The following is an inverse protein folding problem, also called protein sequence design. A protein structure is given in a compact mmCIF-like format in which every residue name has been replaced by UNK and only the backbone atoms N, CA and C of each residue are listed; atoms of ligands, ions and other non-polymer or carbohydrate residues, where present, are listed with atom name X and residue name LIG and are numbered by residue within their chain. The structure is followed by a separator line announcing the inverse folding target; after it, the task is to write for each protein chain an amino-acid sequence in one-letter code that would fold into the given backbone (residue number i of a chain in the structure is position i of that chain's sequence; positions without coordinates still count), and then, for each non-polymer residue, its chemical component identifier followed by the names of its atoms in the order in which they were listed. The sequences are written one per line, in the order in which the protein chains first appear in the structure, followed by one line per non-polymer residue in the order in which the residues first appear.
data_IF_335281926095
#
_entry.id   IF_335281926095
#
_cell.length_a   1.000
_cell.length_b   1.000
_cell.length_c   1.000
_cell.angle_alpha   90.00
_cell.angle_beta   90.00
_cell.angle_gamma   90.00
#
_symmetry.space_group_name_H-M   'P 1'
#
loop_
_entity.id
_entity.type
_entity.pdbx_description
1 polymer ?
#
# COMPACT_ATOMS: atom_id res chain seq x y z
N UNK A 1 13.38 -5.30 -3.18
CA UNK A 1 12.49 -4.80 -3.43
C UNK A 1 13.57 -4.07 -5.09
N UNK A 2 13.21 -3.91 -5.96
CA UNK A 2 13.03 -2.86 -6.88
C UNK A 2 12.29 -2.03 -7.57
N UNK A 3 12.50 -0.46 -7.71
CA UNK A 3 11.10 -0.28 -7.79
C UNK A 3 11.73 1.15 -8.92
N UNK A 4 11.42 0.73 -10.17
CA UNK A 4 11.69 1.71 -11.28
C UNK A 4 10.50 3.25 -11.64
N UNK A 5 10.57 4.04 -11.14
CA UNK A 5 9.66 4.97 -11.55
C UNK A 5 10.08 6.28 -12.31
N UNK A 6 9.42 6.81 -13.49
CA UNK A 6 9.32 7.44 -14.13
C UNK A 6 8.73 8.77 -13.66
N UNK A 7 9.70 9.96 -13.92
CA UNK A 7 8.65 10.99 -12.93
C UNK A 7 9.70 12.18 -13.81
N UNK A 8 9.25 13.20 -14.75
CA UNK A 8 9.58 14.28 -15.51
C UNK A 8 9.90 15.42 -14.45
N UNK A 9 9.34 15.18 -12.77
CA UNK A 9 9.61 16.46 -12.12
C UNK A 9 10.25 15.70 -10.89
N UNK A 10 11.36 15.24 -10.22
CA UNK A 10 11.75 14.58 -9.30
C UNK A 10 11.61 15.55 -7.91
N UNK A 11 11.12 14.94 -7.38
CA UNK A 11 10.55 16.47 -5.74
C UNK A 11 10.50 15.70 -4.87
N UNK A 12 11.23 16.37 -3.86
CA UNK A 12 10.37 15.93 -2.14
C UNK A 12 10.95 17.27 -1.22
N UNK A 13 10.51 17.63 -0.06
CA UNK A 13 10.39 17.92 1.35
C UNK A 13 10.35 17.50 2.34
N UNK A 14 10.27 16.94 2.36
CA UNK A 14 10.22 14.94 3.69
C UNK A 14 11.46 14.46 3.79
N UNK A 15 11.97 15.43 4.52
CA UNK A 15 13.79 14.27 4.94
C UNK A 15 13.69 14.39 6.23
N UNK A 16 12.69 14.34 7.43
CA UNK A 16 12.77 13.83 8.63
C UNK A 16 12.04 12.03 8.57
N UNK A 17 12.93 11.27 9.18
CA UNK A 17 12.19 9.89 9.62
C UNK A 17 10.95 9.54 10.12
N UNK A 18 10.01 8.62 9.78
CA UNK A 18 8.91 8.73 10.14
C UNK A 18 7.67 9.88 10.28
N UNK A 19 8.18 11.22 9.60
CA UNK A 19 7.30 11.85 8.79
C UNK A 19 6.21 11.45 7.73
N UNK A 20 4.93 12.05 7.64
CA UNK A 20 3.85 11.52 6.62
C UNK A 20 4.51 11.63 5.39
N UNK A 21 4.96 10.76 4.98
CA UNK A 21 6.09 10.26 3.66
C UNK A 21 5.08 10.34 2.22
N UNK A 22 3.46 9.94 2.47
CA UNK A 22 2.75 10.12 1.43
C UNK A 22 2.20 11.93 0.75
N UNK A 23 2.85 12.48 1.79
CA UNK A 23 2.78 13.78 1.33
C UNK A 23 3.64 14.76 0.17
N UNK A 24 4.71 13.86 -0.15
CA UNK A 24 5.62 14.05 -1.05
C UNK A 24 5.01 12.98 -2.35
N UNK A 25 5.82 12.98 -3.47
CA UNK A 25 5.85 11.81 -4.42
C UNK A 25 6.46 10.10 -3.73
N UNK A 26 5.84 9.06 -3.06
CA UNK A 26 6.78 8.18 -3.11
C UNK A 26 6.20 6.93 -3.35
N UNK A 27 6.87 5.84 -3.15
CA UNK A 27 6.49 4.12 -2.87
C UNK A 27 6.46 3.52 -1.89
N UNK A 28 4.92 3.16 -2.05
CA UNK A 28 4.72 2.50 -1.05
C UNK A 28 5.01 0.88 -1.03
N UNK A 29 4.91 -0.18 0.19
CA UNK A 29 4.83 -1.71 -0.06
C UNK A 29 4.38 -2.15 1.49
N UNK A 30 3.12 -2.79 1.29
CA UNK A 30 2.05 -3.27 2.23
C UNK A 30 2.44 -4.42 2.27
N UNK A 31 2.38 -4.97 3.61
CA UNK A 31 2.88 -6.53 3.86
C UNK A 31 1.87 -6.86 4.54
N UNK A 32 0.90 -7.94 4.31
CA UNK A 32 0.21 -8.87 5.13
C UNK A 32 0.60 -10.11 5.14
N UNK A 33 1.49 -10.72 6.01
CA UNK A 33 1.85 -11.78 5.72
C UNK A 33 0.56 -13.42 6.15
N UNK A 34 0.03 -13.06 6.60
CA UNK A 34 -1.01 -14.54 7.08
C UNK A 34 -2.50 -14.16 6.11
N UNK A 35 -2.78 -12.96 5.55
CA UNK A 35 -3.71 -12.92 4.67
C UNK A 35 -4.70 -12.45 5.76
N UNK A 36 -4.74 -12.02 7.04
CA UNK A 36 -5.90 -11.89 7.84
C UNK A 36 -6.43 -10.39 7.52
N UNK A 37 -6.05 -9.65 7.32
CA UNK A 37 -6.38 -7.95 6.97
C UNK A 37 -6.18 -7.13 8.09
N UNK A 38 -5.33 -7.86 9.42
CA UNK A 38 -4.77 -7.22 10.66
C UNK A 38 -3.23 -7.38 10.69
N UNK A 39 -2.48 -6.66 11.23
CA UNK A 39 -1.12 -6.72 11.85
C UNK A 39 -0.61 -6.31 10.69
N UNK A 40 -0.94 -5.49 9.74
CA UNK A 40 0.07 -5.88 8.29
C UNK A 40 1.33 -4.08 9.15
N UNK A 41 1.99 -4.37 7.65
CA UNK A 41 3.35 -3.43 7.47
C UNK A 41 3.08 -2.61 6.00
N UNK A 42 3.25 -1.29 6.94
CA UNK A 42 3.76 -0.11 5.44
C UNK A 42 4.91 0.59 5.47
N UNK A 43 5.82 0.35 4.43
CA UNK A 43 7.00 1.47 3.90
C UNK A 43 6.62 2.16 3.48
N UNK A 44 6.66 3.23 2.89
CA UNK A 44 7.18 4.33 2.33
C UNK A 44 8.29 5.33 2.27
N UNK A 45 8.74 5.58 0.74
CA UNK A 45 10.01 5.44 0.67
C UNK A 45 9.84 6.98 -0.18
N UNK A 46 10.38 8.07 -0.27
CA UNK A 46 10.25 9.05 -1.20
C UNK A 46 11.91 9.36 -1.77
N UNK A 47 11.72 10.55 -3.19
CA UNK A 47 13.24 10.20 -3.50
C UNK A 47 14.02 11.19 -2.88
N UNK A 48 13.42 11.72 -1.55
CA UNK A 48 14.96 11.82 -1.07
C UNK A 48 15.62 10.62 -0.02
N UNK A 49 15.03 9.51 -0.10
CA UNK A 49 15.22 8.65 0.75
C UNK A 49 15.30 8.66 1.92
N UNK A 50 13.61 9.06 2.55
CA UNK A 50 13.38 9.31 3.71
C UNK A 50 12.08 8.61 4.03
N UNK A 51 12.12 7.56 5.03
CA UNK A 51 11.73 6.25 5.14
C UNK A 51 10.54 6.60 6.31
N UNK A 52 8.93 6.10 6.14
CA UNK A 52 8.24 6.49 7.18
C UNK A 52 8.20 4.69 7.20
N UNK A 53 8.03 3.94 8.31
CA UNK A 53 7.83 2.38 8.65
C UNK A 53 6.38 2.33 8.88
N UNK A 54 5.44 1.71 9.21
CA UNK A 54 4.40 1.44 9.94
C UNK A 54 3.92 -0.14 10.44
N UNK A 55 3.28 -0.20 11.64
CA UNK A 55 2.50 -1.53 11.88
C UNK A 55 0.90 -1.19 12.21
N UNK A 56 0.58 -1.70 11.17
CA UNK A 56 -1.24 -1.30 11.59
C UNK A 56 -1.84 -2.39 11.66
N UNK A 57 -2.30 -2.47 12.90
CA UNK A 57 -3.63 -3.46 13.79
C UNK A 57 -4.55 -3.97 13.00
N UNK A 58 -5.35 -2.76 11.94
CA UNK A 58 -6.62 -3.29 12.04
C UNK A 58 -6.37 -1.94 10.03
N UNK A 59 -7.32 -2.37 9.52
CA UNK A 59 -7.74 -1.18 8.26
C UNK A 59 -8.25 0.06 8.74
N UNK A 60 -7.85 1.15 8.07
CA UNK A 60 -8.52 2.69 8.68
C UNK A 60 -9.72 2.48 8.77
N UNK A 61 -10.39 1.76 7.81
CA UNK A 61 -12.11 1.16 7.94
C UNK A 61 -12.74 0.47 9.12
N UNK A 62 -11.83 0.16 9.70
CA UNK A 62 -12.20 -0.48 11.00
C UNK A 62 -11.59 0.98 12.14
N UNK A 63 -13.03 1.03 12.86
CA UNK A 63 -13.13 2.18 13.60
C UNK A 63 -11.80 1.95 15.09
N UNK A 64 -11.35 3.11 15.54
CA UNK A 64 -9.98 3.02 16.67
C UNK A 64 -8.92 1.60 16.10
N UNK A 65 -8.46 2.09 14.88
CA UNK A 65 -7.73 0.92 14.60
C UNK A 65 -6.23 2.00 14.86
N UNK A 66 -5.48 1.38 15.94
CA UNK A 66 -4.24 1.92 16.66
C UNK A 66 -2.94 1.63 15.09
N UNK A 67 -2.40 2.57 14.90
CA UNK A 67 -1.82 2.51 13.68
C UNK A 67 -0.04 2.70 14.90
N UNK A 68 0.91 2.44 14.52
CA UNK A 68 1.87 2.13 15.28
C UNK A 68 3.42 2.58 15.03
N UNK A 69 3.04 4.47 14.79
CA UNK A 69 4.23 5.21 13.58
C UNK A 69 5.90 4.67 14.65
N UNK A 70 5.74 4.50 15.65
CA UNK A 70 7.20 4.31 16.53
C UNK A 70 7.64 2.94 16.12
N UNK A 71 7.13 2.16 15.00
CA UNK A 71 7.46 0.47 15.08
C UNK A 71 8.70 1.00 13.72
N UNK A 72 9.25 0.04 13.94
CA UNK A 72 10.90 0.19 12.79
C UNK A 72 11.16 -1.18 12.63
N UNK A 73 11.30 -0.86 11.31
CA UNK A 73 11.69 -2.08 10.16
C UNK A 73 13.44 -2.32 10.25
N UNK A 74 14.23 -2.82 11.95
CA UNK A 74 15.20 -3.35 12.18
C UNK A 74 15.98 -3.93 11.28
N UNK A 75 17.00 -3.35 10.69
CA UNK A 75 17.68 -3.93 9.37
C UNK A 75 17.27 -3.23 8.17
N UNK A 76 16.24 -2.83 8.34
CA UNK A 76 15.91 -2.02 6.98
C UNK A 76 17.24 -1.48 6.24
N UNK A 77 17.69 -1.77 4.74
CA UNK A 77 18.00 -0.94 4.01
C UNK A 77 17.32 -0.30 2.46
N UNK A 78 17.85 0.70 2.63
CA UNK A 78 17.21 1.69 0.86
C UNK A 78 18.49 2.24 0.28
N UNK A 79 18.25 2.91 -0.98
CA UNK A 79 19.14 3.71 -1.93
C UNK A 79 18.09 3.81 -2.42
N UNK A 80 17.89 5.42 -2.69
CA UNK A 80 17.43 6.24 -4.35
C UNK A 80 18.45 6.10 -5.09
N UNK A 81 18.47 6.11 -6.29
CA UNK A 81 18.70 7.02 -7.17
C UNK A 81 18.29 7.77 -8.31
N UNK A 82 18.99 8.96 -8.47
CA UNK A 82 18.01 10.00 -9.40
C UNK A 82 18.30 10.29 -10.49
N UNK A 83 17.77 9.72 -11.78
CA UNK A 83 18.12 9.69 -13.14
C UNK A 83 17.46 11.21 -13.42
N UNK A 84 18.36 12.54 -13.17
CA UNK A 84 17.97 13.88 -13.56
C UNK A 84 18.16 14.73 -12.40
N UNK A 85 17.52 15.53 -12.06
CA UNK A 85 18.30 16.48 -10.93
C UNK A 85 17.16 16.49 -9.59
N UNK A 86 16.96 16.08 -8.42
CA UNK A 86 16.67 16.40 -7.54
C UNK A 86 16.05 17.67 -7.03
N UNK A 87 14.42 18.29 -6.78
CA UNK A 87 14.77 19.48 -6.70
C UNK A 87 14.74 20.67 -7.70
N UNK A 88 14.97 20.74 -9.06
CA UNK A 88 15.17 21.53 -9.74
C UNK A 88 14.40 21.46 -10.99
N UNK A 89 13.27 22.49 -10.96
CA UNK A 89 12.38 22.88 -11.99
C UNK A 89 13.00 23.07 -13.31
N UNK A 90 13.76 23.90 -13.40
CA UNK A 90 14.47 24.05 -14.87
C UNK A 90 14.63 22.99 -15.48
N UNK A 91 14.84 21.64 -15.38
CA UNK A 91 15.25 20.59 -16.08
C UNK A 91 14.05 19.70 -16.44
N UNK A 92 14.30 18.13 -16.96
CA UNK A 92 13.04 17.34 -17.05
C UNK A 92 13.90 16.28 -16.58
N UNK A 93 13.90 15.15 -15.71
CA UNK A 93 13.90 14.01 -15.55
C UNK A 93 13.38 13.39 -16.14
N UNK A 94 14.03 11.84 -15.92
CA UNK A 94 13.92 10.39 -16.68
C UNK A 94 12.69 9.54 -15.21
N UNK A 95 13.53 10.39 -14.36
CA UNK A 95 12.55 9.38 -12.59
C UNK A 95 13.63 8.91 -11.68
N UNK A 96 13.37 8.37 -11.19
CA UNK A 96 14.18 7.40 -9.80
C UNK A 96 13.66 6.47 -9.56
N UNK A 97 15.02 5.46 -9.28
CA UNK A 97 15.24 4.17 -8.43
C UNK A 97 15.04 3.92 -7.29
N UNK A 98 14.09 3.46 -6.99
CA UNK A 98 14.11 2.75 -5.35
C UNK A 98 14.76 1.75 -5.19
N UNK A 99 16.00 0.79 -4.26
CA UNK A 99 16.14 -0.68 -3.86
C UNK A 99 15.54 -0.60 -2.26
N UNK A 100 14.82 -1.62 -2.16
CA UNK A 100 14.92 -1.86 -0.63
C UNK A 100 15.40 -3.51 -0.25
N UNK A 101 15.82 -4.04 0.43
CA UNK A 101 16.51 -4.71 1.64
C UNK A 101 15.60 -4.85 3.06
N UNK A 102 14.56 -5.87 3.38
CA UNK A 102 13.93 -5.57 4.36
C UNK A 102 14.34 -7.31 5.02
N UNK A 103 14.74 -6.90 6.10
CA UNK A 103 14.86 -8.55 6.67
C UNK A 103 13.57 -9.33 6.98
N UNK A 104 14.20 -10.62 6.94
CA UNK A 104 13.00 -11.82 7.34
C UNK A 104 12.72 -11.69 9.31
N UNK A 105 13.66 -10.85 9.70
CA UNK A 105 13.36 -10.87 10.92
C UNK A 105 12.61 -9.79 11.14
N UNK A 106 12.38 -9.12 10.31
CA UNK A 106 11.28 -7.44 10.33
C UNK A 106 10.07 -8.22 11.25
N UNK A 107 9.48 -9.49 10.44
CA UNK A 107 7.88 -10.05 10.49
C UNK A 107 7.68 -10.96 11.58
N UNK A 108 8.64 -10.79 12.42
CA UNK A 108 8.73 -12.07 13.38
C UNK A 108 7.46 -11.16 14.65
N UNK A 109 7.01 -10.06 14.70
CA UNK A 109 6.17 -9.59 15.18
C UNK A 109 4.96 -10.26 14.99
N UNK A 110 4.77 -11.05 14.07
CA UNK A 110 3.37 -11.82 14.25
C UNK A 110 3.78 -13.52 15.03
N UNK A 111 2.89 -14.27 15.52
CA UNK A 111 2.90 -15.38 16.37
C UNK A 111 3.78 -16.78 14.98
N UNK A 112 2.87 -16.41 14.06
CA UNK A 112 3.21 -17.42 12.89
C UNK A 112 3.72 -17.37 11.99
N UNK A 113 4.47 -15.97 12.00
CA UNK A 113 5.96 -15.88 11.07
C UNK A 113 7.39 -15.63 11.69
N UNK A 114 7.62 -17.16 11.90
CA UNK A 114 9.39 -17.59 12.59
C UNK A 114 10.03 -17.25 11.44
N UNK A 115 9.78 -17.80 10.49
CA UNK A 115 10.73 -18.48 9.43
C UNK A 115 10.91 -17.86 7.97
N UNK A 116 11.53 -17.51 6.89
CA UNK A 116 11.44 -17.61 5.16
C UNK A 116 10.06 -17.81 4.98
N UNK A 117 9.30 -17.67 4.27
CA UNK A 117 7.95 -17.92 3.28
C UNK A 117 7.83 -18.77 2.44
N UNK A 118 8.99 -20.01 2.56
CA UNK A 118 9.66 -20.53 1.57
C UNK A 118 8.20 -21.25 0.88
N UNK A 119 7.62 -22.02 -0.48
CA UNK A 119 6.89 -22.46 -0.76
C UNK A 119 5.04 -21.70 -0.28
N UNK A 120 5.23 -20.36 0.31
CA UNK A 120 3.95 -20.18 0.52
C UNK A 120 3.78 -18.97 0.05
N UNK A 121 2.83 -18.14 0.32
CA UNK A 121 2.31 -16.26 -0.18
C UNK A 121 2.06 -15.91 0.44
N UNK A 122 2.26 -14.46 0.25
CA UNK A 122 2.09 -13.27 0.86
C UNK A 122 1.07 -12.29 0.35
N UNK A 123 -0.06 -11.77 1.54
CA UNK A 123 -0.48 -10.54 0.64
C UNK A 123 0.46 -9.10 0.40
N UNK A 124 0.70 -9.10 -0.92
CA UNK A 124 1.18 -7.36 -0.94
C UNK A 124 0.08 -6.45 -1.78
N UNK A 125 0.68 -5.35 -1.60
CA UNK A 125 0.64 -4.21 -2.37
C UNK A 125 1.61 -3.39 -3.01
N UNK A 126 2.45 -2.84 -3.97
CA UNK A 126 3.15 -2.09 -4.18
C UNK A 126 2.33 -0.74 -4.78
N UNK A 127 2.24 0.54 -4.20
CA UNK A 127 1.76 1.29 -4.41
C UNK A 127 2.91 2.65 -4.82
N UNK A 128 2.21 3.75 -5.34
CA UNK A 128 3.08 4.82 -5.94
C UNK A 128 1.91 6.31 -5.77
N UNK A 129 2.53 7.01 -4.45
CA UNK A 129 1.35 8.28 -4.49
C UNK A 129 2.28 9.00 -5.33
N UNK A 130 1.41 10.41 -6.41
CA UNK A 130 1.72 11.00 -7.34
C UNK A 130 0.62 12.35 -7.45
N UNK A 131 1.35 13.42 -6.58
CA UNK A 131 0.84 14.80 -6.48
C UNK A 131 0.97 15.27 -7.07
N UNK A 132 -0.16 16.30 -7.92
CA UNK A 132 0.20 17.77 -8.85
C UNK A 132 0.53 18.67 -8.39
N UNK A 133 1.54 19.11 -8.61
CA UNK A 133 2.50 20.42 -8.25
C UNK A 133 2.51 20.93 -8.88
N UNK A 134 2.73 22.18 -7.99
CA UNK A 134 3.09 24.19 -9.02
C UNK A 134 4.17 24.36 -8.01
N UNK A 135 5.35 25.14 -9.39
CA UNK A 135 6.46 25.75 -8.75
C UNK A 135 6.58 27.07 -8.61
N UNK A 136 6.59 27.75 -7.06
CA UNK A 136 6.74 29.08 -6.59
C UNK A 136 7.73 29.31 -6.65
N UNK A 137 8.75 30.70 -6.90
CA UNK A 137 10.01 30.94 -6.53
C UNK A 137 11.42 30.02 -6.83
N UNK A 138 10.84 28.77 -7.82
CA UNK A 138 11.86 28.45 -8.13
C UNK A 138 11.62 26.69 -7.08
N UNK A 139 10.71 26.52 -6.70
CA UNK A 139 10.62 25.24 -5.82
C UNK A 139 9.23 24.73 -5.80
N UNK A 140 9.22 23.77 -5.66
CA UNK A 140 7.89 23.15 -5.92
C UNK A 140 7.40 22.69 -4.85
N UNK A 141 5.99 22.27 -5.09
CA UNK A 141 4.93 22.68 -3.84
C UNK A 141 4.02 21.74 -4.24
N UNK A 142 3.07 21.11 -3.68
CA UNK A 142 1.95 20.44 -3.71
C UNK A 142 1.18 21.43 -4.49
N UNK A 143 -0.04 21.26 -5.48
CA UNK A 143 -0.98 21.77 -5.90
C UNK A 143 -2.05 22.69 -5.68
N UNK A 144 -2.62 23.33 -5.21
CA UNK A 144 -3.96 24.17 -4.82
C UNK A 144 -4.62 24.45 -5.80
N UNK A 145 -6.11 24.21 -5.40
CA UNK A 145 -7.12 24.75 -6.21
C UNK A 145 -7.41 25.97 -5.40
N UNK A 146 -8.65 27.07 -6.33
CA UNK A 146 -8.49 28.31 -6.15
C UNK A 146 -9.30 28.61 -4.59
N UNK A 147 -9.64 27.62 -3.79
CA UNK A 147 -9.96 27.95 -2.86
C UNK A 147 -8.74 27.64 -1.77
N UNK A 148 -7.25 26.94 -2.27
CA UNK A 148 -6.12 26.71 -1.25
C UNK A 148 -6.49 25.36 -0.71
N UNK A 149 -7.29 24.85 -1.36
CA UNK A 149 -7.10 23.27 -0.78
C UNK A 149 -6.29 22.26 -1.61
N UNK A 150 -5.61 21.36 -1.46
CA UNK A 150 -4.57 20.20 -2.41
C UNK A 150 -5.65 19.48 -3.20
N UNK A 151 -5.32 19.63 -4.39
CA UNK A 151 -5.94 18.91 -5.21
C UNK A 151 -5.42 16.89 -5.02
N UNK A 152 -6.35 16.14 -4.96
CA UNK A 152 -6.06 14.41 -5.05
C UNK A 152 -5.15 14.27 -5.45
N UNK A 153 -4.38 13.29 -4.58
CA UNK A 153 -2.96 12.42 -5.22
C UNK A 153 -4.01 11.04 -6.18
N UNK A 154 -2.83 10.75 -7.17
CA UNK A 154 -2.76 9.64 -7.68
C UNK A 154 -2.53 8.48 -7.08
N UNK A 155 -3.01 7.71 -6.80
CA UNK A 155 -2.77 6.16 -5.94
C UNK A 155 -2.72 5.26 -7.43
N UNK A 156 -1.42 5.01 -7.57
CA UNK A 156 -1.00 3.82 -8.97
C UNK A 156 -0.75 2.18 -8.10
N UNK A 157 -1.40 1.21 -8.04
CA UNK A 157 -0.65 -0.16 -7.90
C UNK A 157 -0.68 -1.11 -8.62
N UNK A 158 -0.14 -1.82 -8.25
CA UNK A 158 0.57 -2.76 -8.99
C UNK A 158 -0.53 -4.35 -9.45
N UNK A 159 -1.74 -4.37 -9.18
CA UNK A 159 -2.76 -5.16 -8.89
C UNK A 159 -4.13 -4.85 -8.69
N UNK A 160 -4.95 -4.98 -9.91
CA UNK A 160 -6.36 -4.52 -9.87
C UNK A 160 -6.98 -4.27 -8.40
N UNK A 161 -7.56 -3.88 -7.56
CA UNK A 161 -7.50 -3.79 -6.41
C UNK A 161 -9.37 -3.56 -6.57
N UNK A 162 -9.67 -2.84 -7.59
CA UNK A 162 -11.76 -2.72 -7.71
C UNK A 162 -12.50 -1.46 -6.78
N UNK A 163 -11.07 -0.84 -5.90
CA UNK A 163 -11.26 0.44 -5.13
C UNK A 163 -9.66 1.55 -5.12
N UNK A 164 -9.99 2.45 -4.79
CA UNK A 164 -9.22 3.54 -4.53
C UNK A 164 -9.02 3.70 -2.57
N UNK A 165 -8.29 2.67 -2.47
CA UNK A 165 -8.03 2.59 -1.25
C UNK A 165 -6.77 2.12 -1.05
N UNK A 166 -5.23 2.16 0.12
CA UNK A 166 -4.17 1.39 0.25
C UNK A 166 -5.03 0.55 1.19
N UNK A 167 -5.84 0.87 2.13
CA UNK A 167 -5.66 0.04 3.52
C UNK A 167 -6.57 -1.15 3.06
N UNK A 168 -7.07 -1.66 2.17
CA UNK A 168 -7.79 -2.90 1.93
C UNK A 168 -7.38 -4.38 1.39
N UNK A 169 -6.01 -4.80 2.58
CA UNK A 169 -5.61 -6.11 2.64
C UNK A 169 -6.09 -7.34 1.64
N UNK A 170 -7.30 -7.33 1.96
CA UNK A 170 -7.91 -8.19 1.25
C UNK A 170 -8.10 -7.98 -0.36
N UNK A 171 -8.25 -6.87 -0.91
CA UNK A 171 -7.50 -6.53 -1.71
C UNK A 171 -6.61 -6.60 -2.73
N UNK A 172 -5.34 -6.85 -1.76
CA UNK A 172 -4.16 -6.96 -2.46
C UNK A 172 -3.73 -8.03 -3.24
N UNK A 173 -2.81 -8.12 -4.13
CA UNK A 173 -2.13 -9.17 -4.98
C UNK A 173 -1.27 -10.14 -3.84
N UNK A 174 -0.96 -11.16 -4.52
CA UNK A 174 -0.25 -12.53 -3.97
C UNK A 174 1.28 -12.29 -4.61
N UNK A 175 2.25 -12.73 -3.61
CA UNK A 175 3.70 -12.78 -3.92
C UNK A 175 3.93 -13.87 -3.18
N UNK A 176 4.29 -15.32 -4.17
CA UNK A 176 4.65 -16.44 -4.02
C UNK A 176 6.24 -16.42 -3.69
N UNK A 177 6.62 -17.28 -2.84
CA UNK A 177 8.10 -17.28 -2.41
C UNK A 177 8.31 -18.84 -2.79
N UNK A 178 8.83 -19.05 -4.06
CA UNK A 178 9.43 -20.01 -4.64
C UNK A 178 10.61 -20.67 -4.02
N UNK A 179 10.51 -22.30 -4.10
CA UNK A 179 11.96 -22.58 -3.36
C UNK A 179 12.44 -23.13 -4.80
N UNK A 180 12.29 -22.82 -6.22
CA UNK A 180 12.87 -23.13 -7.27
C UNK A 180 14.04 -22.22 -6.99
N UNK A 181 15.03 -22.53 -8.10
CA UNK A 181 16.66 -21.82 -8.50
C UNK A 181 15.85 -20.52 -9.65
N UNK A 182 16.06 -19.35 -9.30
CA UNK A 182 15.94 -18.08 -9.85
C UNK A 182 16.18 -18.42 -11.53
N UNK A 183 14.89 -17.95 -11.91
CA UNK A 183 14.96 -18.17 -13.79
C UNK A 183 14.25 -19.52 -13.99
N UNK A 184 13.90 -20.55 -13.29
CA UNK A 184 12.95 -21.27 -13.51
C UNK A 184 11.57 -21.44 -13.40
N UNK A 185 10.90 -21.97 -14.42
CA UNK A 185 9.46 -20.97 -14.30
C UNK A 185 8.67 -21.66 -12.72
N UNK A 186 7.68 -20.97 -12.44
CA UNK A 186 7.08 -21.31 -11.32
C UNK A 186 5.49 -21.12 -11.73
N UNK A 187 4.82 -22.26 -11.41
CA UNK A 187 3.11 -21.36 -11.15
C UNK A 187 2.83 -21.94 -9.81
N UNK A 188 2.12 -20.53 -9.83
CA UNK A 188 1.13 -20.73 -8.35
C UNK A 188 -0.17 -20.34 -8.63
N UNK A 189 -0.89 -21.02 -8.01
CA UNK A 189 -2.34 -20.49 -7.79
C UNK A 189 -3.11 -20.70 -6.61
N UNK A 190 -4.01 -19.66 -6.72
CA UNK A 190 -4.52 -19.15 -5.84
C UNK A 190 -5.69 -20.09 -5.21
N UNK A 191 -5.37 -20.65 -3.77
CA UNK A 191 -6.06 -21.38 -2.87
C UNK A 191 -7.43 -21.17 -2.63
N UNK A 192 -8.08 -22.52 -2.95
CA UNK A 192 -9.53 -22.06 -2.50
C UNK A 192 -10.00 -21.50 -1.24
N UNK A 193 -9.06 -21.70 0.03
CA UNK A 193 -9.24 -20.73 0.76
C UNK A 193 -9.60 -19.86 0.53
N UNK A 194 -8.51 -18.87 -0.28
CA UNK A 194 -8.60 -17.48 -0.44
C UNK A 194 -9.57 -16.88 -1.38
N UNK A 195 -10.43 -17.73 -2.09
CA UNK A 195 -11.98 -17.35 -2.41
C UNK A 195 -13.02 -17.29 -1.84
N UNK A 196 -13.05 -18.50 -0.45
CA UNK A 196 -13.64 -18.36 0.28
C UNK A 196 -13.74 -17.05 1.54
N UNK A 197 -12.63 -17.15 1.20
CA UNK A 197 -12.07 -15.64 2.33
C UNK A 197 -12.74 -14.43 1.61
N UNK A 198 -12.43 -14.11 0.24
CA UNK A 198 -13.36 -13.03 -0.31
C UNK A 198 -14.64 -12.90 -0.28
N UNK A 199 -15.58 -14.18 -0.26
CA UNK A 199 -16.84 -14.38 -0.12
C UNK A 199 -17.24 -13.63 0.88
N UNK A 200 -16.41 -13.90 2.15
CA UNK A 200 -16.68 -13.68 3.70
C UNK A 200 -16.33 -12.34 3.85
N UNK A 201 -15.46 -11.92 3.29
CA UNK A 201 -15.26 -10.21 3.26
C UNK A 201 -16.41 -9.82 2.79
N UNK A 202 -17.07 -10.21 1.69
CA UNK A 202 -18.14 -9.33 0.85
C UNK A 202 -19.14 -9.51 1.88
N UNK A 203 -19.67 -10.55 2.62
CA UNK A 203 -20.84 -10.71 3.97
C UNK A 203 -20.08 -9.50 4.54
N UNK A 204 -19.24 -9.79 5.32
CA UNK A 204 -18.55 -8.61 6.22
C UNK A 204 -19.11 -7.16 5.76
N UNK A 205 -18.55 -6.67 5.15
CA UNK A 205 -18.97 -5.70 3.96
C UNK A 205 -20.10 -5.04 4.30
N UNK A 206 -21.15 -5.84 3.77
CA UNK A 206 -22.04 -5.73 3.54
C UNK A 206 -22.70 -5.68 4.85
N UNK A 207 -22.48 -6.44 5.62
CA UNK A 207 -23.34 -6.06 7.47
C UNK A 207 -22.27 -4.99 8.02
N UNK A 208 -21.51 -4.73 7.59
CA UNK A 208 -20.76 -3.58 8.29
C UNK A 208 -21.76 -2.01 7.71
N UNK A 209 -21.94 -1.82 6.02
CA UNK A 209 -22.77 -1.00 5.84
C UNK A 209 -23.90 -1.15 6.46
N UNK A 210 -24.49 -1.95 6.02
CA UNK A 210 -26.16 -2.11 6.59
C UNK A 210 -25.85 -1.39 8.16
N UNK A 211 -25.43 -2.09 9.17
CA UNK A 211 -24.96 -1.28 10.50
C UNK A 211 -24.77 -0.03 10.44
N UNK A 212 -24.15 0.35 9.53
CA UNK A 212 -23.84 2.26 9.68
C UNK A 212 -25.27 2.61 9.30
N UNK A 213 -26.03 2.05 8.61
CA UNK A 213 -27.13 2.68 7.85
C UNK A 213 -28.43 2.60 8.97
N UNK A 214 -28.24 1.29 9.60
CA UNK A 214 -29.90 0.49 10.22
C UNK A 214 -29.40 0.62 11.49
N UNK A 215 -28.10 0.78 11.98
CA UNK A 215 -27.57 0.41 14.12
C UNK A 215 -28.19 -0.79 14.18
N UNK A 216 -28.29 -1.83 13.51
CA UNK A 216 -28.40 -2.90 13.96
C UNK A 216 -27.90 -4.04 12.69
N UNK A 217 -27.58 -5.27 13.50
CA UNK A 217 -27.08 -6.27 12.09
C UNK A 217 -28.13 -7.21 11.47
N UNK A 218 -28.01 -7.37 10.16
CA UNK A 218 -28.50 -8.40 9.28
C UNK A 218 -28.79 -9.37 9.98
N UNK A 219 -29.67 -10.00 9.91
CA UNK A 219 -30.31 -11.28 10.51
C UNK A 219 -30.58 -12.79 9.33
N UNK A 220 -30.23 -12.36 8.43
CA UNK A 220 -30.80 -13.12 7.46
C UNK A 220 -29.80 -12.66 6.03
N UNK A 221 -29.29 -14.26 5.29
CA UNK A 221 -28.29 -14.27 4.32
C UNK A 221 -28.75 -13.60 2.94
N UNK A 222 -30.57 -13.64 2.97
CA UNK A 222 -31.27 -13.64 1.58
C UNK A 222 -30.74 -11.91 1.58
N UNK A 223 -30.76 -11.11 2.43
CA UNK A 223 -30.58 -9.35 1.93
C UNK A 223 -29.31 -9.04 2.00
N UNK A 224 -27.97 -10.08 1.90
CA UNK A 224 -26.86 -9.91 0.91
C UNK A 224 -26.95 -10.05 -0.96
N UNK A 225 -27.65 -10.82 -1.18
CA UNK A 225 -27.79 -11.24 -2.55
C UNK A 225 -28.32 -9.87 -3.71
N UNK A 226 -29.07 -9.69 -2.70
CA UNK A 226 -30.13 -7.56 -3.29
C UNK A 226 -28.83 -7.08 -3.50
N UNK A 227 -28.02 -6.37 -2.79
CA UNK A 227 -27.26 -5.50 -2.77
C UNK A 227 -25.79 -5.78 -3.68
N UNK A 228 -25.67 -7.29 -3.59
CA UNK A 228 -24.05 -7.63 -4.47
C UNK A 228 -24.43 -7.35 -5.79
N UNK A 229 -25.76 -6.98 -6.74
CA UNK A 229 -25.75 -7.24 -7.59
C UNK A 229 -26.15 -5.93 -8.25
N UNK A 230 -26.12 -5.00 -7.64
CA UNK A 230 -26.07 -3.42 -8.10
C UNK A 230 -24.92 -2.85 -7.45
N UNK A 231 -24.05 -3.38 -7.39
CA UNK A 231 -22.51 -2.75 -7.24
C UNK A 231 -21.63 -2.91 -8.54
N UNK A 232 -22.68 -4.06 -9.81
CA UNK A 232 -22.08 -4.32 -10.81
C UNK A 232 -22.11 -3.15 -12.04
N UNK A 233 -22.76 -2.10 -11.69
CA UNK A 233 -22.72 -1.25 -12.97
C UNK A 233 -22.05 0.49 -12.54
N UNK A 234 -20.74 0.16 -12.41
CA UNK A 234 -19.89 1.20 -11.98
C UNK A 234 -18.51 1.03 -12.43
#
# INVERSE_FOLDING_TARGET
ILAKIEEPHVWGDIDQHDAIIFNNNDFEVFIDPDGDTHNYYELEVNALNTVWDLFITKPYRELNSPVLNDWEINGLKTAVSVNGTLNNPSDIDKGWILEMAIPWSAYKTSYFHKNVPVDNFWRFNFSRVNWQYEITDGKYSRKKDENGKYFHEYNWVWSPQGVINMHEPEKWGYVYFSSNEVGNDTTFNIPQDEKIKWELYSFYRAQKKYYLEQNKWLKSCLLYTSDAADDSDC
#
